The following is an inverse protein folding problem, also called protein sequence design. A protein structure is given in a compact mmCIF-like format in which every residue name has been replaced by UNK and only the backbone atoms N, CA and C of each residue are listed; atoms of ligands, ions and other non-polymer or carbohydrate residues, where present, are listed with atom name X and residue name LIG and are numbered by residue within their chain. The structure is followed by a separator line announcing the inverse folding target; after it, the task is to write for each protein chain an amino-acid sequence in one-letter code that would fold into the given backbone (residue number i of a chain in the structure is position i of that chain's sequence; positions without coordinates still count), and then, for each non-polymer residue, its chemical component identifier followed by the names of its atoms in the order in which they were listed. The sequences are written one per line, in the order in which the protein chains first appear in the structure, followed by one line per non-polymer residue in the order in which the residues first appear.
data_IF_713456947263
#
_entry.id   IF_713456947263
#
_cell.length_a   1.000
_cell.length_b   1.000
_cell.length_c   1.000
_cell.angle_alpha   90.00
_cell.angle_beta   90.00
_cell.angle_gamma   90.00
#
_symmetry.space_group_name_H-M   'P 1'
#
loop_
_entity.id
_entity.type
_entity.pdbx_description
1 polymer ?
#
# COMPACT_ATOMS: atom_id res chain seq x y z
N UNK A 1 3.53 9.29 3.77
CA UNK A 1 2.96 8.39 2.98
C UNK A 1 3.49 8.30 1.53
N UNK A 2 4.22 7.70 1.27
CA UNK A 2 5.10 7.50 -0.40
C UNK A 2 4.81 6.15 -0.59
N UNK A 3 4.66 6.53 -2.06
CA UNK A 3 3.51 5.40 -2.75
C UNK A 3 5.14 5.20 -3.82
N UNK A 4 5.27 4.35 -4.02
CA UNK A 4 6.54 3.60 -5.50
C UNK A 4 6.34 2.78 -6.24
N UNK A 5 6.16 2.57 -7.62
CA UNK A 5 5.49 2.31 -8.27
C UNK A 5 7.14 1.55 -9.58
N UNK A 6 7.25 -0.10 -9.60
CA UNK A 6 8.14 -0.08 -10.57
C UNK A 6 7.72 -0.40 -11.14
N UNK A 7 8.00 -0.07 -12.13
CA UNK A 7 7.17 -0.77 -13.71
C UNK A 7 7.60 -1.74 -14.25
N UNK A 8 8.82 -2.40 -13.58
CA UNK A 8 9.63 -3.31 -14.35
C UNK A 8 9.53 -4.61 -14.21
N UNK A 9 8.83 -4.47 -12.39
CA UNK A 9 8.33 -5.73 -11.82
C UNK A 9 6.62 -5.40 -11.39
N UNK A 10 6.17 -4.69 -12.49
CA UNK A 10 4.64 -4.52 -11.79
C UNK A 10 4.43 -4.52 -10.29
N UNK A 11 5.31 -4.17 -9.28
CA UNK A 11 5.01 -3.74 -7.87
C UNK A 11 5.02 -2.40 -7.41
N UNK A 12 3.96 -2.62 -6.61
CA UNK A 12 3.52 -0.81 -6.04
C UNK A 12 3.91 -1.13 -4.49
N UNK A 13 4.41 -0.44 -4.06
CA UNK A 13 4.74 0.12 -2.42
C UNK A 13 4.45 0.93 -1.72
N UNK A 14 3.19 0.27 -1.02
CA UNK A 14 2.77 2.00 -0.51
C UNK A 14 3.64 2.02 1.16
N UNK A 15 4.45 2.73 1.41
CA UNK A 15 4.95 3.26 2.69
C UNK A 15 4.10 4.21 3.64
N UNK A 16 3.87 3.94 4.51
CA UNK A 16 3.19 4.14 5.20
C UNK A 16 3.89 5.42 6.72
N UNK A 17 5.14 4.75 7.01
CA UNK A 17 5.71 4.56 8.05
C UNK A 17 7.19 4.54 8.16
N UNK A 18 7.77 5.02 8.70
CA UNK A 18 9.41 4.64 8.64
C UNK A 18 10.10 3.55 9.65
N UNK A 19 8.75 3.40 10.47
CA UNK A 19 9.12 2.35 11.55
C UNK A 19 9.73 0.81 10.74
N UNK A 20 10.95 0.46 11.78
CA UNK A 20 11.41 -0.80 11.48
C UNK A 20 10.53 -1.65 11.35
N UNK A 21 10.02 -3.01 10.36
CA UNK A 21 9.58 -4.15 10.26
C UNK A 21 10.22 -5.03 10.81
N UNK A 22 9.24 -5.49 11.70
CA UNK A 22 8.96 -6.54 12.63
C UNK A 22 8.59 -8.08 12.20
N UNK A 23 7.72 -7.91 11.45
CA UNK A 23 6.50 -8.50 10.65
C UNK A 23 6.17 -8.48 9.17
N UNK A 24 5.94 -9.29 8.43
CA UNK A 24 5.46 -9.67 7.19
C UNK A 24 4.37 -10.58 6.82
N UNK A 25 3.53 -10.30 6.54
CA UNK A 25 2.09 -10.99 6.55
C UNK A 25 1.63 -11.17 5.21
N UNK A 26 1.52 -12.14 4.28
CA UNK A 26 0.46 -12.22 3.23
C UNK A 26 -0.79 -11.93 3.85
N UNK A 27 -1.41 -11.00 2.70
CA UNK A 27 -2.90 -10.87 2.61
C UNK A 27 -3.90 -11.43 2.29
N UNK A 28 -2.93 -12.08 0.87
CA UNK A 28 -3.61 -12.69 -0.47
C UNK A 28 -2.52 -13.22 -1.31
N UNK A 29 -2.80 -13.31 -2.17
CA UNK A 29 -1.76 -14.08 -2.98
C UNK A 29 -0.60 -12.57 -3.81
N UNK A 30 -1.61 -11.63 -3.62
CA UNK A 30 -0.72 -10.41 -4.74
C UNK A 30 -0.36 -8.98 -3.43
N UNK A 31 -1.03 -9.17 -2.26
CA UNK A 31 -0.92 -8.67 -1.38
C UNK A 31 -0.30 -8.72 -0.12
N UNK A 32 1.13 -7.93 0.29
CA UNK A 32 1.72 -8.62 1.44
C UNK A 32 1.69 -6.99 2.63
N UNK A 33 1.57 -7.30 3.61
CA UNK A 33 1.97 -6.34 4.64
C UNK A 33 2.91 -6.23 5.72
N UNK A 34 3.74 -4.87 5.84
CA UNK A 34 4.68 -5.01 7.26
C UNK A 34 4.06 -4.50 8.01
N UNK A 35 4.59 -4.99 9.68
CA UNK A 35 4.08 -4.53 10.35
C UNK A 35 5.44 -4.28 11.28
N UNK A 36 5.13 -3.02 12.13
CA UNK A 36 6.50 -3.09 13.50
C UNK A 36 5.85 -3.89 14.67
N UNK A 37 6.83 -3.72 15.17
CA UNK A 37 7.10 -4.28 16.92
C UNK A 37 5.19 -4.45 17.63
N UNK A 38 4.58 -2.99 17.80
CA UNK A 38 3.61 -2.90 17.88
C UNK A 38 2.44 -3.30 17.36
N UNK A 39 2.40 -3.96 16.25
CA UNK A 39 1.58 -4.44 15.37
C UNK A 39 0.91 -3.27 14.64
N UNK A 40 1.77 -2.19 13.94
CA UNK A 40 0.83 -1.15 13.43
C UNK A 40 1.50 -1.44 12.39
N UNK A 41 0.73 -0.92 10.91
CA UNK A 41 1.42 -1.04 9.63
C UNK A 41 2.12 -0.03 9.11
N UNK A 42 3.46 -0.65 8.84
CA UNK A 42 4.69 0.21 8.37
C UNK A 42 4.19 0.32 6.84
N UNK A 43 4.17 -0.84 5.67
CA UNK A 43 4.10 -0.63 4.46
C UNK A 43 3.16 -1.29 3.55
N UNK A 44 3.07 -1.43 2.80
CA UNK A 44 2.05 -2.64 2.22
C UNK A 44 2.63 -2.64 0.77
N UNK A 45 2.91 -3.91 -0.19
CA UNK A 45 3.24 -4.40 -1.06
C UNK A 45 2.43 -4.65 -2.05
N UNK A 46 2.27 -4.54 -2.88
CA UNK A 46 1.22 -4.98 -4.24
C UNK A 46 2.09 -5.67 -5.18
N UNK A 47 1.50 -6.76 -5.83
CA UNK A 47 2.45 -7.78 -6.56
C UNK A 47 1.06 -7.94 -7.97
N UNK A 48 1.55 -7.72 -8.91
CA UNK A 48 1.08 -7.53 -10.43
C UNK A 48 -0.52 -6.23 -10.32
N UNK A 49 0.36 -5.11 -9.86
CA UNK A 49 0.11 -3.80 -9.38
C UNK A 49 -1.17 -3.24 -10.56
N UNK A 50 -0.44 -3.56 -11.86
CA UNK A 50 -1.81 -3.21 -12.65
C UNK A 50 -2.80 -3.86 -12.58
N UNK A 51 -2.99 -5.16 -12.41
CA UNK A 51 -4.15 -5.87 -12.28
C UNK A 51 -5.12 -5.69 -11.51
N UNK A 52 -4.06 -5.66 -9.97
CA UNK A 52 -4.72 -5.36 -8.52
C UNK A 52 -4.86 -4.72 -8.26
N UNK A 53 -4.52 -3.19 -8.26
CA UNK A 53 -4.91 -1.80 -7.84
C UNK A 53 -4.67 -1.05 -8.89
N UNK A 54 -4.88 -1.24 -10.44
CA UNK A 54 -5.13 -0.59 -11.78
C UNK A 54 -3.87 0.20 -11.66
N UNK A 55 -2.67 0.28 -11.28
CA UNK A 55 -1.73 0.89 -11.30
C UNK A 55 -0.78 1.55 -12.79
N UNK A 56 -0.31 2.71 -13.04
CA UNK A 56 -0.09 3.61 -12.07
C UNK A 56 -1.54 4.82 -11.81
N UNK A 57 -2.30 4.59 -12.20
CA UNK A 57 -3.88 5.54 -11.72
C UNK A 57 -3.91 5.70 -10.47
N UNK A 58 -2.99 6.52 -10.23
CA UNK A 58 -3.55 6.72 -8.91
C UNK A 58 -4.63 8.01 -8.87
N UNK A 59 -5.35 8.18 -7.75
CA UNK A 59 -6.23 9.02 -7.35
C UNK A 59 -5.92 9.64 -5.55
N UNK A 60 -5.94 11.15 -5.42
CA UNK A 60 -5.82 11.73 -4.13
C UNK A 60 -7.20 12.33 -4.32
N UNK A 61 -8.04 12.03 -2.97
CA UNK A 61 -9.11 13.31 -3.11
C UNK A 61 -9.45 13.35 -1.53
N UNK A 62 -9.13 15.00 -1.05
CA UNK A 62 -9.32 15.17 0.39
C UNK A 62 -10.69 15.48 0.31
N UNK A 63 -11.79 15.18 1.10
CA UNK A 63 -13.08 15.35 1.63
C UNK A 63 -13.21 16.17 2.56
N UNK A 64 -13.34 17.66 3.48
CA UNK A 64 -13.52 18.26 4.58
C UNK A 64 -15.01 17.97 4.70
N UNK A 65 -15.97 17.22 4.27
CA UNK A 65 -17.17 17.33 5.06
C UNK A 65 -17.82 16.47 3.84
N UNK A 66 -18.16 15.18 4.75
CA UNK A 66 -18.65 14.12 3.94
C UNK A 66 -20.28 14.71 3.16
N UNK A 67 -20.69 13.81 2.37
CA UNK A 67 -21.50 14.01 1.78
C UNK A 67 -22.97 13.40 1.98
N UNK A 68 -23.81 13.51 2.97
CA UNK A 68 -24.93 12.31 3.23
C UNK A 68 -25.55 12.13 1.84
N UNK A 69 -25.68 10.69 1.53
CA UNK A 69 -26.51 10.36 0.31
C UNK A 69 -28.06 10.21 0.59
#
# INVERSE_FOLDING_TARGET
MKIKFFNDTDTALLEFTDHAVEETREISENIYIDLDVNGNLVSMTIEHARETGNFPDIAYQQIDKAVNA
#
